data_IF_007099932158
#
_entry.id   IF_007099932158
#
_cell.length_a   1.000
_cell.length_b   1.000
_cell.length_c   1.000
_cell.angle_alpha   90.00
_cell.angle_beta   90.00
_cell.angle_gamma   90.00
#
_symmetry.space_group_name_H-M   'P 1'
#
loop_
_entity.id
_entity.type
_entity.pdbx_description
1 polymer ?
#
# COMPACT_ATOMS: atom_id res chain seq x y z
N UNK A 1 -5.45 11.71 -0.33
CA UNK A 1 -5.83 10.46 -1.86
C UNK A 1 -6.76 10.12 -2.09
N UNK A 2 -7.35 10.04 -3.42
CA UNK A 2 -8.72 9.58 -3.45
C UNK A 2 -7.83 8.02 -4.52
N UNK A 3 -9.10 7.48 -4.79
CA UNK A 3 -9.49 6.54 -5.29
C UNK A 3 -9.09 6.68 -6.91
N UNK A 4 -7.88 5.46 -7.47
CA UNK A 4 -7.32 6.07 -8.35
C UNK A 4 -5.88 6.99 -8.81
N UNK A 5 -5.29 7.40 -7.41
CA UNK A 5 -4.39 8.08 -7.34
C UNK A 5 -2.91 7.16 -7.29
N UNK A 6 -1.93 7.30 -7.44
CA UNK A 6 -0.52 7.03 -8.02
C UNK A 6 0.70 7.08 -7.05
N UNK A 7 1.05 6.62 -5.71
CA UNK A 7 2.08 6.97 -5.23
C UNK A 7 3.30 6.41 -5.77
N UNK A 8 4.17 7.34 -6.05
CA UNK A 8 5.32 6.41 -6.19
C UNK A 8 6.57 6.33 -5.19
N UNK A 9 7.07 5.25 -4.80
CA UNK A 9 7.92 4.79 -3.64
C UNK A 9 9.31 4.31 -4.32
N UNK A 10 9.98 4.94 -3.22
CA UNK A 10 12.12 4.24 -3.60
C UNK A 10 11.41 2.83 -3.97
N UNK A 11 12.74 2.48 -4.78
CA UNK A 11 12.48 0.71 -5.25
C UNK A 11 13.20 0.08 -4.56
N UNK A 12 13.67 0.57 -3.52
CA UNK A 12 14.76 -0.56 -2.07
C UNK A 12 13.41 -0.61 -1.47
N UNK A 13 12.57 -0.38 -1.19
CA UNK A 13 11.02 -0.68 -0.64
C UNK A 13 10.39 -1.94 -1.24
N UNK A 14 10.79 -2.66 -2.06
CA UNK A 14 10.47 -3.97 -2.75
C UNK A 14 9.00 -3.34 -3.30
N UNK A 15 8.18 -2.60 -3.51
CA UNK A 15 7.45 -2.23 -4.72
C UNK A 15 7.69 -1.22 -5.24
N UNK A 16 7.23 -1.56 -6.76
CA UNK A 16 6.93 0.24 -7.61
C UNK A 16 5.66 0.73 -6.87
N UNK A 17 5.46 1.74 -7.87
CA UNK A 17 4.31 2.71 -7.49
C UNK A 17 2.92 2.26 -6.90
N UNK A 18 2.63 2.55 -6.21
CA UNK A 18 1.28 2.29 -5.11
C UNK A 18 -0.16 2.97 -5.69
N UNK A 19 -0.68 2.09 -6.31
CA UNK A 19 -2.06 2.77 -6.97
C UNK A 19 -3.29 2.58 -5.89
N UNK A 20 -4.07 4.12 -5.47
CA UNK A 20 -4.99 3.19 -4.46
C UNK A 20 -6.31 3.29 -5.10
N UNK A 21 -6.35 1.59 -4.97
CA UNK A 21 -7.92 1.00 -5.51
C UNK A 21 -9.09 1.36 -5.18
N UNK A 22 -9.21 1.47 -3.62
CA UNK A 22 -10.39 2.10 -3.31
C UNK A 22 -9.94 2.15 -1.74
N UNK A 23 -11.25 3.03 -1.67
CA UNK A 23 -11.19 3.53 -0.35
C UNK A 23 -12.72 3.91 0.42
N UNK A 24 -12.33 2.93 1.44
CA UNK A 24 -14.05 2.19 2.27
C UNK A 24 -14.21 3.02 3.77
N UNK A 25 -14.77 3.15 3.87
CA UNK A 25 -15.03 3.11 5.54
C UNK A 25 -14.18 2.43 6.33
N UNK A 26 -14.11 0.94 6.40
CA UNK A 26 -13.32 0.06 6.78
C UNK A 26 -12.02 -0.02 6.52
N UNK A 27 -11.53 0.94 5.86
CA UNK A 27 -9.93 0.39 5.23
C UNK A 27 -9.89 1.18 3.52
N UNK A 28 -8.33 1.14 3.31
CA UNK A 28 -8.21 1.60 2.42
C UNK A 28 -7.19 0.40 1.37
N UNK A 29 -7.78 0.48 -0.27
CA UNK A 29 -7.27 -0.80 -0.70
C UNK A 29 -6.26 -0.11 -1.51
N UNK A 30 -5.28 -1.03 -1.52
CA UNK A 30 -3.80 -0.39 -2.97
C UNK A 30 -3.63 -1.27 -3.08
N UNK A 31 -3.10 -1.24 -4.63
CA UNK A 31 -2.45 -2.32 -5.36
C UNK A 31 -0.68 -1.62 -6.28
N UNK A 32 0.26 -2.68 -5.80
CA UNK A 32 1.54 -2.25 -6.49
C UNK A 32 2.02 -3.42 -6.92
N UNK A 33 2.81 -3.55 -7.69
CA UNK A 33 3.97 -4.24 -8.39
C UNK A 33 5.35 -4.48 -7.69
N UNK A 34 5.44 -5.53 -7.79
CA UNK A 34 6.47 -6.08 -7.02
C UNK A 34 7.81 -5.74 -7.79
N UNK A 35 8.67 -4.97 -7.62
CA UNK A 35 10.56 -4.80 -7.71
C UNK A 35 11.48 -5.68 -7.71
N UNK A 36 10.88 -6.82 -6.34
CA UNK A 36 12.01 -7.73 -5.85
C UNK A 36 11.04 -9.18 -5.85
N UNK A 37 11.93 -10.42 -5.67
CA UNK A 37 11.83 -11.75 -5.17
C UNK A 37 10.91 -11.91 -4.15
N UNK A 38 10.56 -11.25 -3.25
CA UNK A 38 9.88 -11.30 -2.04
C UNK A 38 9.13 -10.49 -1.33
N UNK A 39 8.07 -10.40 -0.89
CA UNK A 39 6.99 -9.59 -0.29
C UNK A 39 6.43 -10.18 0.86
N UNK A 40 6.51 -9.04 1.79
CA UNK A 40 6.65 -9.28 3.31
C UNK A 40 5.59 -8.17 4.07
N UNK A 41 4.49 -8.48 4.37
CA UNK A 41 3.18 -7.42 5.10
C UNK A 41 3.37 -7.81 6.99
N UNK A 42 3.29 -6.99 7.52
CA UNK A 42 2.82 -7.16 8.62
C UNK A 42 1.92 -5.27 9.31
N UNK A 43 0.21 -6.23 9.84
CA UNK A 43 -0.52 -4.53 10.17
C UNK A 43 -1.17 -4.89 8.92
N UNK A 44 -0.94 -4.72 7.82
CA UNK A 44 -2.09 -4.75 7.08
C UNK A 44 -2.56 -6.46 6.34
N UNK A 45 -3.83 -6.43 6.27
CA UNK A 45 -3.78 -7.12 5.07
C UNK A 45 -3.24 -7.56 3.79
N UNK A 46 -2.44 -8.62 3.32
CA UNK A 46 -1.67 -8.31 2.19
C UNK A 46 -1.70 -9.50 1.08
N UNK A 47 -2.02 -9.52 0.03
CA UNK A 47 -2.49 -11.32 -0.79
C UNK A 47 -1.34 -11.01 -2.38
N UNK A 48 -1.18 -11.92 -3.34
CA UNK A 48 -0.52 -11.89 -4.00
C UNK A 48 -2.01 -11.10 -4.87
N UNK A 49 -1.45 -10.52 -6.28
CA UNK A 49 -2.41 -9.80 -6.81
C UNK A 49 -2.30 -9.15 -8.08
N UNK A 50 -3.06 -8.79 -8.93
CA UNK A 50 -2.56 -7.86 -10.31
C UNK A 50 -1.97 -6.62 -10.36
N UNK A 51 -1.22 -6.15 -10.69
CA UNK A 51 -1.18 -4.16 -10.51
C UNK A 51 -1.91 -4.15 -11.89
N UNK A 52 -2.43 -3.17 -11.97
CA UNK A 52 -3.15 -2.46 -13.11
C UNK A 52 -1.99 -1.85 -14.05
N UNK A 53 -0.82 -2.13 -14.05
CA UNK A 53 0.12 -2.84 -14.96
C UNK A 53 0.34 -3.84 -16.04
N UNK A 54 -0.43 -4.67 -15.53
CA UNK A 54 -0.71 -5.93 -16.17
C UNK A 54 0.61 -7.33 -15.67
N UNK A 55 0.97 -6.64 -14.73
CA UNK A 55 2.09 -8.05 -13.72
C UNK A 55 1.53 -8.51 -13.08
N UNK A 56 2.44 -9.32 -12.35
CA UNK A 56 2.21 -9.62 -10.78
C UNK A 56 2.54 -8.64 -9.82
N UNK A 57 1.96 -8.42 -8.83
CA UNK A 57 1.74 -7.36 -8.05
C UNK A 57 1.12 -7.72 -6.72
N UNK A 58 0.81 -7.14 -5.56
CA UNK A 58 0.41 -7.18 -4.51
C UNK A 58 -0.70 -6.08 -4.39
N UNK A 59 -2.29 -6.90 -3.83
CA UNK A 59 -2.84 -6.27 -2.99
C UNK A 59 -2.79 -6.20 -1.55
N UNK A 60 -3.04 -4.82 -1.00
CA UNK A 60 -3.14 -4.40 0.36
C UNK A 60 -4.18 -3.91 0.78
N UNK A 61 -4.55 -4.50 1.87
CA UNK A 61 -5.53 -3.60 2.69
C UNK A 61 -5.77 -3.10 3.84
N UNK A 62 -5.33 -1.66 4.18
CA UNK A 62 -5.03 -1.23 5.66
C UNK A 62 -5.84 -0.34 5.92
N UNK A 63 -5.89 -0.75 7.67
CA UNK A 63 -7.33 -0.23 8.15
C UNK A 63 -6.83 1.44 8.50
N UNK A 64 -7.23 2.10 9.02
CA UNK A 64 -6.88 3.63 10.23
C UNK A 64 -6.18 2.71 11.50
N UNK A 65 -5.16 2.95 11.79
CA UNK A 65 -4.39 2.85 12.63
C UNK A 65 -3.34 2.62 12.43
N UNK A 66 -2.19 1.23 13.42
CA UNK A 66 -0.92 1.62 13.31
C UNK A 66 -0.33 1.57 12.57
N UNK A 67 0.94 2.00 12.54
CA UNK A 67 1.60 1.59 10.90
C UNK A 67 2.31 0.13 10.30
N UNK A 68 1.59 -0.35 9.30
CA UNK A 68 2.08 -1.57 8.99
C UNK A 68 3.34 -1.63 8.37
N UNK A 69 4.11 -2.34 8.30
CA UNK A 69 5.40 -2.74 7.74
C UNK A 69 5.22 -3.20 6.63
N UNK A 70 6.21 -2.84 5.51
CA UNK A 70 6.22 -3.98 4.45
C UNK A 70 7.68 -3.77 3.98
N UNK A 71 8.02 -5.10 4.12
CA UNK A 71 9.52 -5.71 3.39
C UNK A 71 10.42 -5.39 4.25
N UNK A 72 10.05 -5.41 6.02
CA UNK A 72 11.23 -4.61 7.00
C UNK A 72 11.79 -3.60 6.24
N UNK A 73 11.08 -2.50 5.47
CA UNK A 73 12.19 -1.33 5.00
C UNK A 73 11.27 -0.55 4.89
N UNK A 74 9.82 -0.67 4.84
CA UNK A 74 8.53 0.53 4.78
C UNK A 74 7.55 0.42 5.76
N UNK A 75 7.27 1.31 6.18
CA UNK A 75 6.09 1.88 7.09
C UNK A 75 5.34 2.70 6.29
N UNK A 76 3.89 2.12 6.30
CA UNK A 76 2.95 2.56 5.72
C UNK A 76 1.59 2.58 6.61
N UNK A 77 1.09 4.20 7.21
CA UNK A 77 0.11 4.49 8.49
C UNK A 77 -1.15 5.05 7.20
N UNK A 78 -2.42 4.68 7.40
CA UNK A 78 -3.09 5.23 6.80
C UNK A 78 -3.91 5.68 8.10
N UNK A 79 -3.52 6.84 8.23
CA UNK A 79 -4.04 8.36 9.59
C UNK A 79 -5.13 8.34 9.43
N UNK A 80 -5.67 8.78 8.52
CA UNK A 80 -7.26 9.16 8.38
C UNK A 80 -7.96 8.76 7.35
N UNK A 81 -9.20 8.31 7.31
CA UNK A 81 -10.39 8.07 6.16
C UNK A 81 -11.68 8.54 6.42
N UNK A 82 -11.44 10.11 5.15
CA UNK A 82 -12.66 10.39 5.15
C UNK A 82 -13.66 9.67 4.41
N UNK A 83 -14.89 10.36 3.83
CA UNK A 83 -16.07 9.34 3.20
C UNK A 83 -15.59 9.13 1.36
N UNK A 84 -14.35 10.09 1.01
CA UNK A 84 -14.13 9.74 -0.25
C UNK A 84 -12.36 9.36 -0.54
N UNK A 85 -11.84 9.89 0.63
CA UNK A 85 -10.25 10.17 0.63
C UNK A 85 -9.97 9.56 1.90
N UNK A 86 -8.27 9.40 2.14
CA UNK A 86 -7.42 9.12 2.70
C UNK A 86 -6.17 9.74 2.92
N UNK A 87 -5.85 9.28 4.21
CA UNK A 87 -4.14 10.09 4.16
C UNK A 87 -3.27 9.40 4.97
N UNK A 88 -2.76 8.80 3.32
CA UNK A 88 -1.56 8.17 3.59
C UNK A 88 0.03 8.70 3.64
N UNK A 89 0.92 7.92 5.16
CA UNK A 89 2.01 8.15 5.74
C UNK A 89 2.51 6.68 4.91
N UNK A 90 3.80 7.49 4.49
CA UNK A 90 4.86 6.02 4.02
C UNK A 90 6.33 7.10 4.47
N UNK A 91 6.79 6.06 5.59
CA UNK A 91 8.16 6.26 5.84
C UNK A 91 9.36 5.65 5.63
N UNK A 92 10.50 5.91 5.76
CA UNK A 92 11.51 4.41 6.14
C UNK A 92 11.29 3.40 6.79
N UNK A 93 11.55 2.00 7.13
CA UNK A 93 11.16 1.31 8.49
C UNK A 93 12.53 1.68 9.21
N UNK A 94 12.52 2.35 10.65
CA UNK A 94 13.66 2.40 10.80
C UNK A 94 13.68 3.11 12.59
#
# INVERSE_FOLDING_TARGET
>A
MAAGDVVNVPPEYGLGPIEVTAITEDGVELAAPLTGSGFGVAGCAGGGGVSSAGGGGVELRCDEGPPATINDVMSLEVVEIGEASAVLRIEPAG
#
